data_IF_058605928833
#
_entry.id   IF_058605928833
#
_cell.length_a   1.000
_cell.length_b   1.000
_cell.length_c   1.000
_cell.angle_alpha   90.00
_cell.angle_beta   90.00
_cell.angle_gamma   90.00
#
_symmetry.space_group_name_H-M   'P 1'
#
loop_
_entity.id
_entity.type
_entity.pdbx_description
1 polymer ?
#
# COMPACT_ATOMS: atom_id res chain seq x y z
N UNK A 1 -74.99 24.98 -2.28
CA UNK A 1 -74.71 23.40 -3.06
C UNK A 1 -75.47 23.82 -4.46
N UNK A 2 -74.54 23.86 -5.03
CA UNK A 2 -74.54 23.90 -6.80
C UNK A 2 -73.23 23.05 -7.70
N UNK A 3 -72.71 22.32 -7.53
CA UNK A 3 -71.60 21.90 -8.30
C UNK A 3 -72.08 21.47 -9.85
N UNK A 4 -71.78 22.43 -10.34
CA UNK A 4 -71.79 22.28 -12.48
C UNK A 4 -71.03 21.00 -13.02
N UNK A 5 -70.77 19.91 -13.06
CA UNK A 5 -70.00 19.05 -13.88
C UNK A 5 -70.14 19.51 -15.42
N UNK A 6 -69.08 19.52 -15.96
CA UNK A 6 -69.11 18.84 -17.08
C UNK A 6 -67.24 17.95 -17.38
N UNK A 7 -67.69 16.56 -17.68
CA UNK A 7 -66.45 15.66 -18.19
C UNK A 7 -66.07 15.66 -19.65
N UNK A 8 -64.79 15.66 -20.38
CA UNK A 8 -65.08 14.99 -21.21
C UNK A 8 -63.41 14.53 -21.81
N UNK A 9 -63.07 13.63 -22.23
CA UNK A 9 -62.13 12.90 -22.36
C UNK A 9 -61.02 13.09 -23.56
N UNK A 10 -59.79 13.50 -23.93
CA UNK A 10 -58.69 13.23 -24.46
C UNK A 10 -57.33 12.19 -24.06
N UNK A 11 -57.71 10.94 -25.45
CA UNK A 11 -57.32 10.26 -25.26
C UNK A 11 -55.94 9.94 -25.94
N UNK A 12 -54.71 9.21 -25.76
CA UNK A 12 -53.64 8.43 -26.36
C UNK A 12 -52.53 8.82 -26.46
N UNK A 13 -51.12 7.88 -26.45
CA UNK A 13 -50.07 8.28 -26.06
C UNK A 13 -49.31 6.72 -25.43
N UNK A 14 -49.27 5.68 -25.85
CA UNK A 14 -47.96 4.74 -26.55
C UNK A 14 -47.49 4.39 -26.05
N UNK A 15 -46.91 2.85 -26.08
CA UNK A 15 -46.00 2.21 -25.51
C UNK A 15 -44.87 1.81 -26.36
N UNK A 16 -43.87 1.87 -25.47
CA UNK A 16 -42.65 1.36 -25.99
C UNK A 16 -41.48 0.77 -25.64
N UNK A 17 -41.44 -1.06 -25.75
CA UNK A 17 -40.39 -1.80 -25.38
C UNK A 17 -39.50 -2.13 -25.94
N UNK A 18 -38.27 -1.81 -26.00
CA UNK A 18 -37.26 -1.45 -26.09
C UNK A 18 -36.77 -3.14 -26.75
N UNK A 19 -36.07 -4.02 -27.22
CA UNK A 19 -35.69 -4.91 -27.71
C UNK A 19 -34.07 -5.20 -26.81
N UNK A 20 -33.82 -5.94 -26.46
CA UNK A 20 -32.62 -6.50 -25.67
C UNK A 20 -31.19 -7.11 -26.94
N UNK A 21 -30.51 -6.58 -27.06
CA UNK A 21 -29.43 -7.20 -28.40
C UNK A 21 -28.30 -7.24 -27.48
N UNK A 22 -27.91 -8.36 -27.13
CA UNK A 22 -26.49 -8.58 -27.24
C UNK A 22 -26.28 -10.36 -27.50
N UNK A 23 -25.27 -10.47 -28.74
CA UNK A 23 -24.02 -10.84 -28.04
C UNK A 23 -22.79 -10.47 -29.29
N UNK A 24 -21.57 -9.87 -28.90
CA UNK A 24 -19.91 -10.37 -29.86
C UNK A 24 -19.61 -10.63 -28.87
N UNK A 25 -18.81 -11.89 -28.90
CA UNK A 25 -17.64 -12.21 -28.46
C UNK A 25 -16.38 -11.39 -28.58
N UNK A 26 -14.76 -11.43 -28.05
CA UNK A 26 -13.80 -11.36 -28.64
C UNK A 26 -12.99 -10.01 -28.98
N UNK A 27 -12.69 -9.61 -28.28
CA UNK A 27 -11.36 -8.91 -28.08
C UNK A 27 -11.22 -8.01 -27.25
N UNK A 28 -10.44 -7.56 -25.98
CA UNK A 28 -8.89 -7.54 -25.75
C UNK A 28 -8.47 -7.84 -24.59
N UNK A 29 -8.03 -9.19 -23.89
CA UNK A 29 -6.72 -8.61 -23.02
C UNK A 29 -7.15 -7.67 -22.19
N UNK A 30 -7.88 -7.86 -21.28
CA UNK A 30 -7.29 -6.91 -19.70
C UNK A 30 -5.76 -7.16 -19.12
N UNK A 31 -4.75 -7.36 -19.91
CA UNK A 31 -3.51 -7.20 -19.27
C UNK A 31 -3.32 -5.61 -19.01
N UNK A 32 -4.25 -5.62 -18.37
CA UNK A 32 -4.04 -4.31 -17.32
C UNK A 32 -2.47 -4.45 -16.52
N UNK A 33 -1.33 -4.49 -16.39
CA UNK A 33 0.02 -4.80 -15.95
C UNK A 33 -0.57 -4.30 -14.79
N UNK A 34 -0.87 -5.70 -14.05
CA UNK A 34 -0.93 -5.41 -12.46
C UNK A 34 0.85 -5.01 -12.20
N UNK A 35 1.02 -3.58 -12.58
CA UNK A 35 2.45 -3.07 -11.71
C UNK A 35 2.39 -3.79 -10.25
N UNK A 36 3.66 -4.72 -10.58
CA UNK A 36 3.89 -5.72 -9.63
C UNK A 36 3.86 -5.20 -7.93
N UNK A 37 2.63 -4.86 -7.12
CA UNK A 37 2.66 -4.08 -6.44
C UNK A 37 3.42 -4.55 -5.35
N UNK A 38 4.58 -3.55 -5.42
CA UNK A 38 5.55 -3.48 -4.13
C UNK A 38 5.62 -4.17 -2.92
N UNK A 39 6.50 -5.22 -2.42
CA UNK A 39 6.49 -6.57 -1.41
C UNK A 39 6.38 -4.98 -0.28
N UNK A 40 5.40 -5.68 1.16
CA UNK A 40 5.06 -4.70 1.82
C UNK A 40 6.34 -4.26 2.78
N UNK A 41 7.65 -4.31 2.35
CA UNK A 41 8.73 -3.93 2.92
C UNK A 41 8.79 -3.78 4.53
N UNK A 42 8.34 -5.09 4.53
CA UNK A 42 8.11 -4.93 6.52
C UNK A 42 9.16 -5.06 6.72
N UNK A 43 9.13 -4.09 8.00
CA UNK A 43 10.62 -3.55 9.10
C UNK A 43 9.98 -3.93 10.37
N UNK A 44 8.98 -5.19 10.58
CA UNK A 44 8.84 -4.90 11.94
C UNK A 44 9.30 -5.75 12.87
N UNK A 45 10.41 -6.75 12.05
CA UNK A 45 11.22 -7.38 12.91
C UNK A 45 12.77 -6.34 13.19
N UNK A 46 13.20 -5.69 12.68
CA UNK A 46 14.06 -4.48 12.94
C UNK A 46 13.32 -3.66 13.91
N UNK A 47 11.83 -3.03 14.07
CA UNK A 47 11.19 -2.08 14.91
C UNK A 47 11.07 -2.47 16.23
N UNK A 48 10.91 -3.85 16.37
CA UNK A 48 10.32 -4.87 17.52
C UNK A 48 11.72 -4.70 18.55
N UNK A 49 12.74 -4.77 17.58
CA UNK A 49 14.28 -4.90 18.45
C UNK A 49 15.02 -3.72 18.47
N UNK A 50 14.75 -2.84 18.09
CA UNK A 50 15.69 -1.63 17.99
C UNK A 50 16.02 -0.69 18.97
N UNK A 51 14.87 -0.79 20.02
CA UNK A 51 15.48 -0.31 21.72
C UNK A 51 15.76 -1.39 23.00
N UNK A 52 15.11 -2.25 22.49
CA UNK A 52 16.15 -3.55 23.06
C UNK A 52 17.17 -4.27 23.80
N UNK A 53 17.96 -3.96 22.31
CA UNK A 53 19.33 -3.60 22.35
C UNK A 53 20.38 -2.63 23.36
N UNK A 54 19.52 -1.83 23.59
CA UNK A 54 20.32 -0.77 25.08
C UNK A 54 21.39 -0.17 24.16
N UNK A 55 20.96 0.66 23.39
CA UNK A 55 21.80 1.54 22.07
C UNK A 55 21.54 2.72 21.93
N UNK A 56 22.63 3.23 22.90
CA UNK A 56 22.08 5.29 22.94
C UNK A 56 21.97 5.73 21.90
N UNK A 57 22.09 5.18 20.39
CA UNK A 57 21.74 5.57 19.19
C UNK A 57 21.50 4.33 18.56
N UNK A 58 20.09 4.29 18.50
CA UNK A 58 19.76 2.87 17.88
C UNK A 58 19.29 3.28 16.53
N UNK A 59 20.59 3.20 15.61
CA UNK A 59 20.60 2.89 14.28
C UNK A 59 21.44 1.84 13.66
N UNK A 60 21.08 0.94 12.26
CA UNK A 60 21.50 0.46 11.88
C UNK A 60 22.45 0.78 10.43
N UNK A 61 24.36 0.37 11.01
CA UNK A 61 24.44 -0.71 11.22
C UNK A 61 24.49 -0.57 12.47
N UNK A 62 24.41 -2.07 13.43
CA UNK A 62 25.48 -1.64 15.00
C UNK A 62 26.49 -2.78 15.17
N UNK A 63 27.54 -2.84 15.90
CA UNK A 63 28.01 -4.05 16.70
C UNK A 63 27.74 -3.62 18.50
N UNK A 64 27.42 -5.49 18.90
CA UNK A 64 27.76 -5.59 19.99
C UNK A 64 28.94 -6.18 20.40
N UNK A 65 29.99 -5.61 20.97
CA UNK A 65 31.24 -6.18 21.43
C UNK A 65 31.49 -6.74 23.16
N UNK A 66 30.34 -7.28 24.28
CA UNK A 66 30.13 -7.38 25.39
C UNK A 66 29.88 -6.18 25.84
N UNK A 67 30.22 -5.71 26.60
CA UNK A 67 30.04 -4.09 27.09
C UNK A 67 29.67 -2.92 25.75
N UNK A 68 30.85 -3.12 25.20
CA UNK A 68 30.95 -1.59 23.86
C UNK A 68 29.57 -2.11 23.15
N UNK A 69 28.68 -1.25 23.04
CA UNK A 69 27.82 -1.06 21.84
C UNK A 69 28.03 0.11 21.01
N UNK A 70 28.01 0.19 19.96
CA UNK A 70 28.29 0.96 18.55
C UNK A 70 27.35 0.92 17.73
N UNK A 71 27.40 2.12 17.09
CA UNK A 71 26.32 2.82 15.75
C UNK A 71 27.43 3.42 14.94
N UNK A 72 26.91 3.61 13.79
CA UNK A 72 27.64 4.61 12.89
C UNK A 72 28.62 3.78 12.24
N UNK A 73 28.70 3.16 11.05
CA UNK A 73 29.58 2.27 10.17
C UNK A 73 31.13 2.94 10.40
N UNK A 74 31.42 4.05 10.71
CA UNK A 74 32.93 4.62 10.08
C UNK A 74 33.28 4.32 11.86
N UNK A 75 32.70 4.18 13.24
CA UNK A 75 32.83 4.36 14.18
C UNK A 75 33.05 2.65 14.87
N UNK A 76 32.07 1.68 14.40
CA UNK A 76 32.49 0.39 14.21
C UNK A 76 33.86 -0.20 13.58
N UNK A 77 33.72 0.74 12.12
CA UNK A 77 35.14 0.30 11.19
C UNK A 77 36.34 0.47 12.38
N UNK A 78 36.66 1.68 12.35
CA UNK A 78 37.61 2.38 13.63
C UNK A 78 37.87 1.65 15.26
N UNK A 79 36.96 0.88 15.14
CA UNK A 79 36.58 0.04 16.65
C UNK A 79 37.14 -1.32 15.76
N UNK A 80 37.02 -2.22 15.18
CA UNK A 80 37.61 -3.11 14.51
C UNK A 80 38.87 -2.98 14.43
N UNK A 81 39.56 -1.86 13.94
CA UNK A 81 40.72 -1.15 13.28
C UNK A 81 41.36 -1.67 14.96
N UNK A 82 41.14 -0.99 15.68
CA UNK A 82 41.67 -0.85 17.41
C UNK A 82 41.49 -1.93 17.56
N UNK A 83 41.00 -3.16 17.56
CA UNK A 83 40.48 -4.32 18.53
C UNK A 83 41.89 -5.25 17.67
N UNK A 84 42.01 -5.25 16.62
CA UNK A 84 42.79 -5.74 15.88
C UNK A 84 44.13 -5.00 15.18
N UNK A 85 44.76 -4.04 15.85
CA UNK A 85 45.49 -3.50 15.58
C UNK A 85 46.37 -3.21 13.99
N UNK A 86 44.87 -2.78 13.14
CA UNK A 86 44.91 -2.42 11.77
C UNK A 86 44.93 -1.33 11.32
N UNK A 87 46.07 -0.25 11.99
CA UNK A 87 46.72 1.18 11.89
C UNK A 87 47.92 1.23 11.23
N UNK A 88 47.31 0.90 10.08
CA UNK A 88 48.99 1.37 8.71
C UNK A 88 48.46 2.09 8.01
#
# INVERSE_FOLDING_TARGET
>A
MGFSSSFSLELAGAKAKAPALRPSLSRGLARGRVSGRAPDYDRGQWLSDKFKLGLDFPNLPYLIDGAHKLTQSNAILRYIARKHNMFE
#
